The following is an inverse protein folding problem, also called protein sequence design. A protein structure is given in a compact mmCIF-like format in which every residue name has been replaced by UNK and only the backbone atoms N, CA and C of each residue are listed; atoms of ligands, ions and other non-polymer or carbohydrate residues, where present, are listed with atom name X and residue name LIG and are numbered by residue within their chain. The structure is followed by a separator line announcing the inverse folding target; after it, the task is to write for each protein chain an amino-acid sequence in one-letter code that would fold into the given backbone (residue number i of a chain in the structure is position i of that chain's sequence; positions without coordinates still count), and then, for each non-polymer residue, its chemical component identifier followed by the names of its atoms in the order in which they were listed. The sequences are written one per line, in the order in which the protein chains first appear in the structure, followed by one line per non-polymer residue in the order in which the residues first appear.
data_IF_262226511256
#
_entry.id   IF_262226511256
#
_cell.length_a   1.000
_cell.length_b   1.000
_cell.length_c   1.000
_cell.angle_alpha   90.00
_cell.angle_beta   90.00
_cell.angle_gamma   90.00
#
_symmetry.space_group_name_H-M   'P 1'
#
loop_
_entity.id
_entity.type
_entity.pdbx_description
1 polymer ?
#
# COMPACT_ATOMS: atom_id res chain seq x y z
N UNK A 1 -7.45 16.99 -2.86
CA UNK A 1 -8.41 16.48 -2.50
C UNK A 1 -8.70 14.51 -2.76
N UNK A 2 -8.43 14.16 -1.72
CA UNK A 2 -8.88 12.61 -2.18
C UNK A 2 -10.25 12.26 -2.78
N UNK A 3 -10.79 12.08 -4.55
CA UNK A 3 -12.04 11.99 -4.59
C UNK A 3 -13.12 10.82 -3.59
N UNK A 4 -14.07 11.68 -2.95
CA UNK A 4 -15.06 10.95 -1.88
C UNK A 4 -15.64 9.94 -2.80
N UNK A 5 -15.12 8.57 -2.82
CA UNK A 5 -15.82 7.34 -3.65
C UNK A 5 -17.28 7.56 -3.40
N UNK A 6 -17.95 7.31 -5.07
CA UNK A 6 -19.46 7.38 -4.85
C UNK A 6 -19.78 6.53 -4.29
N UNK A 7 -21.18 6.21 -2.98
CA UNK A 7 -21.92 5.90 -2.43
C UNK A 7 -22.33 4.21 -3.12
N UNK A 8 -22.84 4.19 -4.33
CA UNK A 8 -22.24 2.93 -5.04
C UNK A 8 -21.23 2.00 -4.83
N UNK A 9 -20.41 2.79 -4.84
CA UNK A 9 -19.26 1.90 -4.75
C UNK A 9 -18.63 1.13 -3.34
N UNK A 10 -19.12 1.82 -2.24
CA UNK A 10 -18.81 1.67 -1.01
C UNK A 10 -19.78 0.91 -0.08
N UNK A 11 -21.46 0.84 -0.99
CA UNK A 11 -22.13 -0.08 -0.99
C UNK A 11 -22.04 -1.33 -1.39
N UNK A 12 -21.36 -1.61 -2.63
CA UNK A 12 -20.90 -2.25 -3.37
C UNK A 12 -19.54 -3.29 -2.55
N UNK A 13 -18.63 -2.76 -2.11
CA UNK A 13 -17.38 -3.20 -1.04
C UNK A 13 -18.05 -4.08 0.44
N UNK A 14 -19.25 -3.07 1.00
CA UNK A 14 -19.97 -3.56 1.92
C UNK A 14 -20.54 -4.94 1.54
N UNK A 15 -21.23 -5.10 1.00
CA UNK A 15 -21.63 -6.26 0.46
C UNK A 15 -20.58 -7.59 -0.01
N UNK A 16 -19.75 -6.93 -0.77
CA UNK A 16 -18.47 -8.03 -1.06
C UNK A 16 -18.11 -8.55 0.51
N UNK A 17 -17.99 -7.66 1.32
CA UNK A 17 -17.34 -7.82 2.50
C UNK A 17 -17.92 -8.51 3.59
N UNK A 18 -19.16 -8.78 3.41
CA UNK A 18 -19.93 -9.25 4.01
C UNK A 18 -20.07 -10.65 3.99
N UNK A 19 -20.48 -10.97 2.53
CA UNK A 19 -20.51 -11.90 1.81
C UNK A 19 -18.98 -13.21 1.86
N UNK A 20 -18.06 -12.51 1.25
CA UNK A 20 -16.84 -13.18 1.17
C UNK A 20 -16.74 -13.38 2.89
N UNK A 21 -16.82 -12.21 4.02
CA UNK A 21 -16.36 -12.53 5.27
C UNK A 21 -17.31 -13.70 5.70
N UNK A 22 -18.21 -13.91 5.21
CA UNK A 22 -18.89 -15.23 5.95
C UNK A 22 -18.34 -16.73 5.49
N UNK A 23 -18.05 -16.37 4.12
CA UNK A 23 -17.73 -17.64 3.50
C UNK A 23 -15.96 -18.26 4.33
N UNK A 24 -14.95 -17.42 4.16
CA UNK A 24 -13.92 -17.21 4.85
C UNK A 24 -14.19 -17.73 6.18
N UNK A 25 -15.20 -17.06 7.26
CA UNK A 25 -15.31 -17.78 8.43
C UNK A 25 -15.89 -19.22 8.48
N UNK A 26 -16.26 -19.83 7.88
CA UNK A 26 -16.40 -21.05 7.75
C UNK A 26 -14.63 -22.00 7.85
N UNK A 27 -14.12 -21.57 6.45
CA UNK A 27 -13.28 -22.47 6.26
C UNK A 27 -11.96 -21.87 7.01
N UNK A 28 -11.87 -21.05 8.10
CA UNK A 28 -11.16 -20.30 9.24
C UNK A 28 -11.25 -20.51 9.96
N UNK A 29 -11.98 -21.34 10.72
CA UNK A 29 -12.63 -22.06 11.70
C UNK A 29 -11.59 -22.35 12.72
N UNK A 30 -11.39 -21.60 14.35
CA UNK A 30 -10.38 -21.56 14.56
C UNK A 30 -10.35 -22.74 15.41
N UNK A 31 -9.42 -23.86 15.70
CA UNK A 31 -9.39 -25.08 17.02
C UNK A 31 -8.58 -24.63 17.40
N UNK A 32 -8.52 -24.83 18.84
CA UNK A 32 -7.51 -24.13 19.84
C UNK A 32 -6.87 -25.84 20.27
N UNK A 33 -5.84 -26.16 20.31
CA UNK A 33 -5.03 -27.17 20.81
C UNK A 33 -5.38 -27.25 22.26
N UNK A 34 -5.48 -28.07 22.83
CA UNK A 34 -5.53 -28.25 24.26
C UNK A 34 -4.08 -28.80 25.00
N UNK A 35 -3.43 -28.02 24.53
CA UNK A 35 -2.26 -28.43 25.67
C UNK A 35 -1.16 -27.60 26.14
N UNK A 36 -0.82 -27.31 27.12
CA UNK A 36 0.21 -26.52 27.86
C UNK A 36 0.76 -25.75 26.96
N UNK A 37 1.84 -24.36 26.96
CA UNK A 37 2.76 -24.05 25.69
C UNK A 37 2.54 -23.94 24.33
N UNK A 38 1.28 -24.79 23.92
CA UNK A 38 1.20 -24.40 22.37
C UNK A 38 -0.31 -23.76 22.18
N UNK A 39 -0.84 -23.55 23.07
CA UNK A 39 -2.05 -22.69 23.36
C UNK A 39 -1.68 -21.67 22.93
N UNK A 40 -0.65 -20.89 23.92
CA UNK A 40 0.01 -19.43 23.60
C UNK A 40 0.31 -19.28 22.52
N UNK A 41 1.74 -20.44 21.55
CA UNK A 41 2.12 -19.98 20.52
C UNK A 41 0.79 -20.09 19.35
N UNK A 42 -0.03 -21.28 19.61
CA UNK A 42 -1.08 -21.35 18.33
C UNK A 42 -1.87 -20.00 18.00
N UNK A 43 -2.13 -19.57 19.37
CA UNK A 43 -3.33 -18.47 19.55
C UNK A 43 -2.44 -16.98 18.74
N UNK A 44 -1.56 -16.97 19.73
CA UNK A 44 -0.78 -15.79 19.01
C UNK A 44 -0.39 -16.33 17.02
N UNK A 45 -0.07 -16.73 16.54
CA UNK A 45 0.50 -17.83 15.50
C UNK A 45 -1.19 -17.18 14.86
N UNK A 46 -1.75 -17.52 15.01
CA UNK A 46 -3.32 -17.30 14.53
C UNK A 46 -3.72 -15.82 14.00
N UNK A 47 -3.29 -15.23 14.91
CA UNK A 47 -3.03 -13.54 14.56
C UNK A 47 -2.20 -12.81 14.03
N UNK A 48 -1.07 -13.08 14.22
CA UNK A 48 0.13 -12.64 13.81
C UNK A 48 0.56 -13.02 12.69
N UNK A 49 0.36 -14.10 12.04
CA UNK A 49 0.37 -15.06 10.78
C UNK A 49 -0.51 -13.90 9.41
N UNK A 50 -1.88 -13.94 9.53
CA UNK A 50 -2.44 -13.51 8.35
C UNK A 50 -2.17 -12.20 8.84
N UNK A 51 -1.80 -11.48 10.24
CA UNK A 51 -1.29 -10.11 9.78
C UNK A 51 -0.21 -10.02 8.99
N UNK A 52 1.25 -10.41 9.52
CA UNK A 52 2.29 -10.68 8.79
C UNK A 52 2.29 -11.05 7.42
N UNK A 53 1.26 -11.57 6.96
CA UNK A 53 1.05 -11.91 5.41
C UNK A 53 0.51 -10.52 4.48
N UNK A 54 -0.69 -10.36 5.48
CA UNK A 54 -1.28 -8.96 4.41
C UNK A 54 -0.43 -7.49 4.62
N UNK A 55 1.00 -7.66 5.44
CA UNK A 55 1.37 -6.71 5.66
C UNK A 55 2.74 -6.58 4.27
N UNK A 56 2.86 -7.95 4.62
CA UNK A 56 4.05 -7.91 3.11
C UNK A 56 3.25 -8.35 1.90
N UNK A 57 2.04 -8.29 1.69
CA UNK A 57 1.29 -8.41 0.30
C UNK A 57 1.09 -7.06 0.24
N UNK A 58 0.77 -5.85 1.26
CA UNK A 58 0.63 -4.62 0.96
C UNK A 58 1.64 -4.09 0.98
N UNK A 59 3.25 -4.43 1.18
CA UNK A 59 4.27 -3.80 0.67
C UNK A 59 4.89 -4.17 -0.76
N UNK A 60 4.39 -5.68 -1.37
CA UNK A 60 4.65 -5.81 -2.87
C UNK A 60 3.50 -5.28 -3.75
N UNK A 61 2.55 -5.11 -2.95
CA UNK A 61 1.47 -4.15 -3.73
C UNK A 61 1.82 -2.72 -4.28
N UNK A 62 2.39 -2.27 -3.36
CA UNK A 62 3.03 -1.25 -3.24
C UNK A 62 3.43 -0.31 -4.39
N UNK A 63 3.42 0.42 -5.15
CA UNK A 63 4.36 0.77 -6.40
C UNK A 63 5.36 1.74 -5.71
N UNK A 64 5.51 2.65 -4.36
CA UNK A 64 6.59 3.35 -4.46
C UNK A 64 7.75 1.89 -3.83
N UNK A 65 7.42 1.21 -3.22
CA UNK A 65 8.29 -0.20 -2.81
C UNK A 65 9.28 -0.37 -4.50
N UNK A 66 8.35 -0.59 -5.28
CA UNK A 66 9.37 -0.85 -6.59
C UNK A 66 9.88 -0.30 -7.12
N UNK A 67 9.77 1.33 -7.08
CA UNK A 67 10.14 2.50 -7.60
C UNK A 67 11.32 2.93 -6.87
N UNK A 68 11.39 2.71 -4.89
CA UNK A 68 12.84 2.86 -4.49
C UNK A 68 13.93 1.47 -4.97
N UNK A 69 13.18 0.47 -4.88
CA UNK A 69 14.26 -0.57 -5.38
C UNK A 69 14.90 -0.76 -6.65
N UNK A 70 14.08 -0.27 -7.73
CA UNK A 70 14.57 0.46 -8.96
C UNK A 70 15.93 1.62 -8.91
N UNK A 71 15.41 2.36 -7.84
CA UNK A 71 16.19 3.29 -7.77
C UNK A 71 17.74 3.28 -6.72
N UNK A 72 17.84 2.57 -6.30
CA UNK A 72 18.44 1.54 -5.79
C UNK A 72 19.74 0.65 -6.23
N UNK A 73 19.20 -0.45 -6.85
CA UNK A 73 19.87 -1.12 -7.93
C UNK A 73 20.25 -0.33 -9.27
N UNK A 74 19.50 0.95 -9.49
CA UNK A 74 20.16 1.49 -10.90
C UNK A 74 21.39 2.93 -9.96
N UNK A 75 21.31 3.66 -9.31
CA UNK A 75 21.70 4.38 -8.72
C UNK A 75 22.52 3.90 -7.20
N UNK A 76 22.73 3.02 -6.63
CA UNK A 76 23.61 2.57 -5.79
C UNK A 76 22.94 3.13 -4.54
N UNK A 77 21.28 3.69 -4.56
CA UNK A 77 20.77 4.41 -3.45
C UNK A 77 21.68 5.99 -3.04
N UNK A 78 22.94 5.90 -3.73
CA UNK A 78 23.49 7.14 -3.29
C UNK A 78 23.23 8.67 -3.26
N UNK A 79 21.90 8.98 -3.79
CA UNK A 79 21.25 9.77 -3.91
C UNK A 79 20.12 9.96 -2.89
N UNK A 80 19.96 9.04 -2.09
CA UNK A 80 18.63 8.64 -1.11
C UNK A 80 19.19 9.64 -0.01
N UNK A 81 18.85 10.68 0.41
CA UNK A 81 18.72 11.28 1.33
C UNK A 81 18.12 10.36 2.77
N UNK A 82 18.63 9.98 3.81
CA UNK A 82 18.21 9.80 5.00
C UNK A 82 16.74 10.22 5.02
N UNK A 83 16.37 11.65 4.87
CA UNK A 83 15.36 12.21 4.98
C UNK A 83 14.33 11.19 4.34
N UNK A 84 14.45 11.28 2.98
CA UNK A 84 13.46 11.18 2.07
C UNK A 84 12.84 9.48 2.19
N UNK A 85 14.34 8.76 2.84
CA UNK A 85 14.18 7.37 2.72
C UNK A 85 13.05 7.09 4.20
N UNK A 86 13.31 7.80 4.68
CA UNK A 86 12.51 7.61 6.35
C UNK A 86 10.77 8.11 5.76
N UNK A 87 10.64 9.65 4.84
CA UNK A 87 9.17 9.69 4.56
C UNK A 87 8.74 8.55 3.38
N UNK A 88 9.65 8.29 2.51
CA UNK A 88 8.92 7.22 1.79
C UNK A 88 8.59 5.93 2.42
N UNK A 89 9.67 5.19 3.48
CA UNK A 89 9.32 4.02 3.98
C UNK A 89 8.30 4.42 5.14
N UNK A 90 7.85 5.22 5.44
CA UNK A 90 6.42 5.72 6.26
C UNK A 90 5.38 5.78 5.24
N UNK A 91 5.17 6.23 3.99
CA UNK A 91 4.24 5.81 3.41
C UNK A 91 4.20 4.99 2.84
N UNK A 92 5.14 4.18 2.50
CA UNK A 92 5.31 2.18 2.11
C UNK A 92 4.32 1.45 3.55
N UNK A 93 4.95 1.67 4.91
CA UNK A 93 4.41 1.00 6.11
C UNK A 93 3.20 1.23 5.80
N UNK A 94 2.97 2.73 6.23
CA UNK A 94 1.52 3.49 6.60
C UNK A 94 0.06 3.19 5.58
N UNK A 95 0.71 2.71 4.42
CA UNK A 95 0.11 1.73 3.72
C UNK A 95 -0.12 0.65 3.67
N UNK A 96 0.98 -0.45 4.15
CA UNK A 96 0.82 -1.59 4.66
C UNK A 96 0.29 -2.36 5.61
N UNK A 97 0.18 -1.44 6.78
CA UNK A 97 -0.33 -1.67 7.93
C UNK A 97 -1.86 -2.05 8.25
N UNK A 98 -2.67 -0.79 7.29
CA UNK A 98 -3.98 -1.01 7.18
C UNK A 98 -4.50 -2.09 7.20
N UNK A 99 -3.82 -3.40 6.52
CA UNK A 99 -4.84 -4.56 6.93
C UNK A 99 -4.62 -5.33 7.49
N UNK A 100 -3.01 -5.43 7.98
CA UNK A 100 -2.86 -5.82 9.28
C UNK A 100 -3.44 -5.55 10.58
N UNK A 101 -3.66 -4.41 10.03
CA UNK A 101 -4.38 -3.41 11.68
C UNK A 101 -5.71 -3.96 11.65
N UNK A 102 -6.61 -4.42 10.54
CA UNK A 102 -7.71 -4.60 10.51
C UNK A 102 -7.95 -6.01 10.99
N UNK A 103 -6.60 -6.93 10.14
CA UNK A 103 -6.89 -8.27 10.91
C UNK A 103 -6.88 -8.42 12.23
N UNK A 104 -6.13 -7.61 13.08
CA UNK A 104 -5.34 -7.69 14.33
C UNK A 104 -6.61 -7.65 15.37
N UNK A 105 -7.55 -6.58 14.77
CA UNK A 105 -8.57 -5.68 15.35
C UNK A 105 -9.84 -6.43 15.51
N UNK A 106 -9.94 -7.20 14.23
CA UNK A 106 -11.53 -8.41 14.06
C UNK A 106 -10.77 -9.60 14.96
N UNK A 107 -9.60 -10.04 14.57
CA UNK A 107 -9.24 -11.19 15.54
C UNK A 107 -9.53 -11.00 17.51
N UNK A 108 -8.86 -10.08 17.38
CA UNK A 108 -9.10 -9.35 19.13
C UNK A 108 -10.65 -9.40 19.27
N UNK A 109 -11.59 -8.71 18.68
CA UNK A 109 -13.26 -8.15 18.88
C UNK A 109 -13.97 -9.96 18.99
N UNK A 110 -13.48 -10.95 18.15
CA UNK A 110 -13.84 -12.15 18.27
C UNK A 110 -13.26 -13.04 19.40
N UNK A 111 -11.85 -12.29 19.72
CA UNK A 111 -11.44 -13.36 20.46
C UNK A 111 -11.08 -14.64 21.00
N UNK A 112 -11.39 -15.33 20.05
CA UNK A 112 -11.42 -17.11 20.26
C UNK A 112 -9.57 -17.02 20.20
N UNK A 113 -9.35 -16.62 19.49
CA UNK A 113 -7.54 -16.89 19.63
C UNK A 113 -6.84 -16.57 20.60
N UNK A 114 -7.42 -15.16 21.34
CA UNK A 114 -7.08 -14.74 21.97
C UNK A 114 -6.95 -14.92 23.42
N UNK A 115 -8.48 -15.48 24.03
CA UNK A 115 -8.47 -17.02 24.94
C UNK A 115 -7.40 -17.99 24.70
N UNK A 116 -7.55 -18.43 23.64
CA UNK A 116 -6.97 -19.60 23.73
C UNK A 116 -5.09 -19.57 23.74
N UNK A 117 -4.97 -18.16 23.07
CA UNK A 117 -3.37 -18.29 24.07
C UNK A 117 -3.17 -18.16 25.48
N UNK A 118 -3.85 -17.47 25.84
CA UNK A 118 -3.61 -16.39 27.56
C UNK A 118 -4.43 -17.50 28.47
N UNK A 119 -4.85 -18.54 27.88
CA UNK A 119 -5.54 -19.61 28.70
C UNK A 119 -4.59 -20.23 29.72
N UNK A 120 -3.55 -20.44 29.38
CA UNK A 120 -2.58 -21.11 30.14
C UNK A 120 -2.22 -19.93 31.63
N UNK A 121 -1.84 -18.58 31.71
CA UNK A 121 -1.65 -17.95 32.30
C UNK A 121 -2.25 -17.48 33.24
N UNK A 122 -3.68 -17.64 33.54
CA UNK A 122 -4.95 -17.86 34.00
C UNK A 122 -4.08 -18.65 36.20
N UNK A 123 -3.70 -17.41 36.87
CA UNK A 123 -3.36 -18.33 38.08
C UNK A 123 -5.05 -18.77 38.69
N UNK A 124 -4.79 -20.28 39.16
CA UNK A 124 -6.05 -20.85 39.91
C UNK A 124 -6.55 -20.06 41.17
N UNK A 125 -5.31 -19.38 41.99
CA UNK A 125 -5.24 -18.75 43.18
C UNK A 125 -6.67 -17.29 43.08
N UNK A 126 -6.40 -16.86 42.37
CA UNK A 126 -7.86 -16.12 41.91
C UNK A 126 -8.66 -16.74 41.61
N UNK A 127 -9.25 -17.68 41.84
CA UNK A 127 -10.75 -18.58 41.42
C UNK A 127 -11.11 -19.37 42.54
N UNK A 128 -10.50 -18.98 44.09
CA UNK A 128 -10.74 -19.47 45.27
C UNK A 128 -12.48 -19.16 45.75
N UNK A 129 -12.83 -19.67 44.79
CA UNK A 129 -14.47 -19.65 45.00
C UNK A 129 -15.94 -20.63 44.10
N UNK A 130 -14.40 -21.79 43.33
CA UNK A 130 -15.54 -22.40 42.70
C UNK A 130 -15.08 -24.04 42.74
N UNK A 131 -15.89 -24.47 43.59
CA UNK A 131 -16.05 -26.09 43.65
C UNK A 131 -17.82 -25.84 43.36
N UNK A 132 -18.33 -26.38 41.71
CA UNK A 132 -18.78 -27.18 41.27
C UNK A 132 -19.37 -26.82 40.14
N UNK A 133 -19.13 -28.02 39.05
CA UNK A 133 -19.87 -28.29 37.96
C UNK A 133 -20.53 -27.27 36.95
N UNK A 134 -20.55 -26.23 37.08
CA UNK A 134 -20.73 -25.83 35.04
C UNK A 134 -19.74 -25.32 34.60
N UNK A 135 -19.68 -24.61 33.26
CA UNK A 135 -18.79 -23.48 32.81
C UNK A 135 -19.84 -22.35 32.77
N UNK A 136 -19.51 -21.02 33.87
CA UNK A 136 -20.46 -20.32 33.72
C UNK A 136 -19.99 -19.28 33.26
N UNK A 137 -20.65 -18.12 32.58
CA UNK A 137 -20.60 -16.74 32.10
C UNK A 137 -19.56 -16.13 33.30
N UNK A 138 -19.26 -16.59 34.01
CA UNK A 138 -18.49 -15.75 35.00
C UNK A 138 -16.90 -15.65 34.97
N UNK A 139 -16.46 -16.69 34.23
CA UNK A 139 -14.73 -17.34 33.64
C UNK A 139 -14.96 -16.34 32.85
N UNK A 140 -15.85 -15.73 31.96
CA UNK A 140 -15.87 -14.65 30.79
C UNK A 140 -15.58 -13.65 31.61
N UNK A 141 -16.02 -13.25 32.65
CA UNK A 141 -15.73 -11.97 33.37
C UNK A 141 -14.55 -11.21 34.10
N UNK A 142 -13.77 -12.19 33.93
CA UNK A 142 -12.88 -12.52 34.94
C UNK A 142 -11.78 -12.20 34.17
N UNK A 143 -11.70 -12.44 32.77
CA UNK A 143 -10.66 -11.82 31.54
C UNK A 143 -10.74 -9.87 31.69
N UNK A 144 -9.92 -9.04 31.87
CA UNK A 144 -10.00 -7.83 31.75
C UNK A 144 -10.63 -8.36 30.43
N UNK A 145 -12.03 -7.20 30.18
CA UNK A 145 -12.95 -7.69 29.28
C UNK A 145 -12.03 -7.37 27.71
N UNK A 146 -12.15 -8.74 27.24
CA UNK A 146 -11.65 -8.59 25.79
C UNK A 146 -12.38 -7.90 25.11
N UNK A 147 -13.10 -7.07 25.25
CA UNK A 147 -13.88 -6.16 24.47
C UNK A 147 -13.07 -4.92 25.02
N UNK A 148 -12.97 -4.56 26.05
CA UNK A 148 -11.92 -3.20 26.47
C UNK A 148 -10.69 -3.30 26.21
N UNK A 149 -9.92 -4.29 25.91
CA UNK A 149 -8.67 -4.46 25.33
C UNK A 149 -8.64 -3.97 24.03
N UNK A 150 -9.60 -4.39 23.11
CA UNK A 150 -10.02 -4.40 21.89
C UNK A 150 -10.22 -2.90 21.23
N UNK A 151 -10.88 -2.46 22.25
CA UNK A 151 -11.30 -0.94 22.30
C UNK A 151 -10.41 0.17 22.64
N UNK A 152 -9.10 -0.36 23.44
CA UNK A 152 -8.62 0.15 23.83
C UNK A 152 -7.29 0.41 22.95
N UNK A 153 -7.01 -0.97 22.07
CA UNK A 153 -6.16 -0.90 21.10
C UNK A 153 -6.52 0.05 19.75
N UNK A 154 -7.96 -0.09 19.31
CA UNK A 154 -8.49 0.70 18.35
C UNK A 154 -8.51 2.05 18.82
N UNK A 155 -8.72 2.46 19.77
CA UNK A 155 -8.43 4.02 20.60
C UNK A 155 -7.03 4.48 20.52
N UNK A 156 -6.29 4.02 21.39
CA UNK A 156 -4.56 4.25 20.77
C UNK A 156 -4.36 3.96 19.39
N UNK A 157 -4.93 3.04 18.07
CA UNK A 157 -4.65 3.11 16.88
C UNK A 157 -5.08 4.93 16.37
N UNK A 158 -6.46 5.17 16.40
CA UNK A 158 -6.84 6.03 16.15
C UNK A 158 -6.43 7.68 17.00
N UNK A 159 -5.81 7.36 18.17
CA UNK A 159 -5.18 8.65 18.45
C UNK A 159 -3.63 8.67 18.05
N UNK A 160 -2.99 7.37 17.34
CA UNK A 160 -1.27 7.31 16.67
C UNK A 160 -1.95 7.91 15.34
N UNK A 161 -2.72 7.38 14.44
CA UNK A 161 -2.92 8.02 13.13
C UNK A 161 -2.80 9.00 12.93
N UNK A 162 -4.07 10.23 13.76
CA UNK A 162 -4.46 11.30 14.20
C UNK A 162 -3.25 12.20 14.08
N UNK A 163 -2.06 11.66 15.72
CA UNK A 163 -1.13 12.64 16.09
C UNK A 163 -0.19 12.48 14.74
N UNK A 164 0.06 11.12 14.16
CA UNK A 164 0.87 11.13 12.80
C UNK A 164 0.32 12.08 11.71
N UNK A 165 -0.72 12.16 11.56
CA UNK A 165 -1.43 13.03 10.35
C UNK A 165 -1.35 14.69 10.87
N UNK A 166 -1.32 14.86 11.88
CA UNK A 166 -0.96 15.77 12.42
C UNK A 166 0.63 16.50 12.35
N UNK A 167 1.65 15.72 13.09
CA UNK A 167 2.84 15.65 12.50
C UNK A 167 3.14 15.94 11.18
N UNK A 168 2.86 14.86 10.10
CA UNK A 168 3.11 15.24 8.66
C UNK A 168 2.53 16.15 8.32
N UNK A 169 1.19 16.69 8.76
CA UNK A 169 0.46 18.21 7.98
C UNK A 169 1.43 19.27 9.11
N UNK A 170 1.68 19.31 10.29
CA UNK A 170 2.41 20.27 10.54
C UNK A 170 4.39 20.52 9.91
N UNK A 171 4.77 19.56 9.82
CA UNK A 171 6.34 19.50 9.07
C UNK A 171 5.67 18.96 8.09
N UNK A 172 4.89 19.40 7.38
CA UNK A 172 5.06 19.90 5.13
C UNK A 172 5.53 20.86 5.29
N UNK A 173 6.73 20.72 4.53
CA UNK A 173 7.60 22.32 4.25
C UNK A 173 6.68 22.45 3.00
N UNK A 174 5.58 22.02 2.26
CA UNK A 174 5.13 21.88 1.12
C UNK A 174 3.99 22.97 1.61
N UNK A 175 3.42 24.24 1.16
CA UNK A 175 1.96 24.72 1.45
C UNK A 175 0.57 23.66 0.63
N UNK A 176 -0.63 23.63 1.34
CA UNK A 176 -1.72 22.85 0.98
C UNK A 176 -2.01 22.65 -0.51
N UNK A 177 -1.59 23.71 -1.38
CA UNK A 177 -1.98 24.07 -2.52
C UNK A 177 -1.20 23.67 -3.03
N UNK A 178 -0.40 23.47 -3.38
CA UNK A 178 1.07 23.19 -4.08
C UNK A 178 1.31 21.87 -3.80
N UNK A 179 0.63 21.10 -2.65
CA UNK A 179 0.90 19.41 -2.46
C UNK A 179 -0.38 18.94 -3.53
N UNK A 180 -1.14 19.69 -3.13
CA UNK A 180 -2.57 18.79 -4.06
C UNK A 180 -1.91 19.17 -5.70
N UNK A 181 -1.95 20.10 -6.36
CA UNK A 181 -1.52 20.36 -7.44
C UNK A 181 -0.18 19.32 -7.94
N UNK A 182 0.81 19.09 -7.18
CA UNK A 182 2.01 18.15 -7.30
C UNK A 182 1.50 16.93 -7.55
N UNK A 183 0.20 16.45 -6.37
CA UNK A 183 0.01 15.11 -6.40
C UNK A 183 -1.26 15.03 -7.79
N UNK A 184 -1.60 16.20 -8.22
CA UNK A 184 -2.51 15.99 -9.70
C UNK A 184 -1.51 16.41 -10.84
N UNK A 185 -0.52 16.71 -10.98
CA UNK A 185 0.49 16.70 -11.82
C UNK A 185 1.29 15.34 -11.95
N UNK A 186 1.28 14.80 -10.79
CA UNK A 186 1.81 13.12 -10.91
C UNK A 186 1.15 12.09 -11.43
N UNK A 187 -0.45 12.60 -11.17
CA UNK A 187 -1.44 11.57 -11.64
C UNK A 187 -1.70 11.68 -13.28
N UNK A 188 -1.62 13.22 -14.04
CA UNK A 188 -1.82 13.40 -15.46
C UNK A 188 -0.69 13.09 -15.71
N UNK A 189 0.63 13.42 -15.25
CA UNK A 189 1.88 12.76 -15.83
C UNK A 189 1.89 11.25 -16.24
N UNK A 190 1.71 10.57 -14.93
CA UNK A 190 1.75 8.94 -15.38
C UNK A 190 0.55 8.37 -16.56
N UNK A 191 -0.67 8.90 -16.61
CA UNK A 191 -1.55 9.14 -17.72
C UNK A 191 -1.35 8.79 -18.50
N UNK A 192 -0.51 10.61 -19.28
CA UNK A 192 -0.33 10.50 -20.33
C UNK A 192 0.74 9.92 -20.95
N UNK A 193 1.89 9.24 -19.49
CA UNK A 193 2.70 8.80 -20.22
C UNK A 193 3.08 7.54 -20.54
N UNK A 194 2.11 6.80 -20.17
CA UNK A 194 1.38 5.69 -20.30
C UNK A 194 0.72 5.36 -21.66
N UNK A 195 -0.17 6.19 -22.09
CA UNK A 195 -1.20 6.50 -23.28
C UNK A 195 -0.08 6.66 -24.29
N UNK A 196 1.20 7.88 -24.13
CA UNK A 196 2.29 7.84 -24.97
C UNK A 196 3.17 6.58 -25.51
N UNK A 197 3.73 6.11 -24.46
CA UNK A 197 3.84 4.70 -24.36
C UNK A 197 3.62 3.66 -25.17
N UNK A 198 2.65 3.24 -25.25
CA UNK A 198 1.60 2.44 -25.44
C UNK A 198 1.76 2.47 -27.55
N UNK A 199 1.50 3.76 -27.36
CA UNK A 199 1.69 4.42 -28.64
C UNK A 199 2.67 4.21 -29.70
N UNK A 200 3.83 4.75 -29.11
CA UNK A 200 5.16 4.56 -29.27
C UNK A 200 5.67 2.90 -29.38
N UNK A 201 5.35 2.19 -28.70
CA UNK A 201 5.16 0.81 -28.48
C UNK A 201 4.96 -0.10 -29.80
N UNK A 202 4.01 0.53 -30.27
CA UNK A 202 2.93 -0.13 -31.39
C UNK A 202 3.55 0.46 -32.91
N UNK A 203 4.09 2.13 -32.58
CA UNK A 203 4.99 2.39 -33.87
C UNK A 203 6.19 1.49 -34.03
N UNK A 204 6.48 1.17 -32.78
CA UNK A 204 8.05 0.67 -33.07
C UNK A 204 7.75 -0.59 -33.97
N UNK A 205 6.91 -1.90 -33.03
CA UNK A 205 6.74 -2.91 -33.65
C UNK A 205 6.13 -3.14 -34.74
N UNK A 206 5.00 -1.91 -35.27
CA UNK A 206 4.73 -1.68 -36.78
C UNK A 206 5.54 -1.43 -38.22
N UNK A 207 6.61 -0.39 -37.15
CA UNK A 207 7.88 -0.35 -38.34
C UNK A 207 8.96 -1.55 -38.54
N UNK A 208 9.30 -2.57 -37.59
CA UNK A 208 10.24 -3.70 -37.48
C UNK A 208 9.37 -4.78 -38.41
N UNK A 209 7.80 -4.86 -38.16
CA UNK A 209 6.83 -6.07 -38.96
C UNK A 209 6.97 -5.26 -40.41
N UNK A 210 6.76 -4.11 -40.76
CA UNK A 210 7.10 -3.53 -41.96
C UNK A 210 8.55 -4.15 -42.61
N UNK A 211 9.57 -3.70 -41.88
CA UNK A 211 11.00 -3.99 -42.01
C UNK A 211 11.30 -5.81 -42.71
N UNK A 212 10.60 -6.57 -41.69
CA UNK A 212 10.69 -7.84 -42.14
C UNK A 212 9.71 -8.43 -42.59
N UNK A 213 8.17 -7.86 -42.83
CA UNK A 213 7.34 -8.67 -43.98
C UNK A 213 7.09 -8.29 -45.33
N UNK A 214 7.36 -7.08 -45.21
CA UNK A 214 7.39 -5.88 -46.41
C UNK A 214 5.66 -5.10 -46.56
N UNK A 215 5.05 -5.53 -45.15
CA UNK A 215 3.98 -5.05 -45.02
C UNK A 215 3.78 -4.88 -43.86
N UNK A 216 3.00 -4.19 -42.65
CA UNK A 216 1.86 -4.25 -41.96
C UNK A 216 0.48 -4.13 -41.34
N UNK A 217 -0.29 -5.07 -41.11
CA UNK A 217 -1.80 -5.25 -41.21
C UNK A 217 -2.43 -4.14 -39.74
N UNK A 218 -2.56 -2.90 -39.93
CA UNK A 218 -2.64 -2.25 -38.78
C UNK A 218 -4.27 -1.69 -39.11
N UNK A 219 -5.07 -1.41 -37.88
CA UNK A 219 -6.35 -0.83 -37.67
C UNK A 219 -6.38 0.70 -38.55
N UNK A 220 -7.69 0.71 -39.09
CA UNK A 220 -7.63 2.79 -39.91
C UNK A 220 -7.06 3.31 -38.61
N UNK A 221 -8.11 3.25 -37.62
CA UNK A 221 -7.81 4.65 -36.14
C UNK A 221 -6.11 4.27 -35.83
N UNK A 222 -6.01 3.67 -36.45
CA UNK A 222 -3.93 3.38 -35.19
C UNK A 222 -2.93 3.91 -36.73
N UNK A 223 -3.58 3.54 -37.73
CA UNK A 223 -2.70 4.57 -38.84
C UNK A 223 -2.84 6.14 -39.01
N UNK A 224 -4.30 6.13 -38.25
CA UNK A 224 -4.04 7.77 -38.53
C UNK A 224 -3.29 8.15 -37.53
N UNK A 225 -3.52 7.52 -35.80
CA UNK A 225 -3.08 8.05 -34.91
C UNK A 225 -1.09 7.88 -34.94
N UNK A 226 -0.46 7.12 -36.00
CA UNK A 226 0.56 6.95 -36.17
C UNK A 226 1.17 8.04 -37.51
N UNK A 227 0.18 8.42 -38.30
CA UNK A 227 0.33 9.59 -39.15
C UNK A 227 0.52 10.92 -38.55
N UNK A 228 -0.34 11.13 -37.36
CA UNK A 228 -0.01 12.37 -36.70
C UNK A 228 1.25 12.18 -35.86
N UNK A 229 1.75 11.18 -35.64
CA UNK A 229 2.63 11.81 -34.48
C UNK A 229 4.25 11.80 -35.71
N UNK A 230 4.64 13.40 -35.65
CA UNK A 230 6.02 13.88 -36.23
C UNK A 230 7.26 13.84 -35.26
N UNK A 231 7.90 13.13 -35.60
CA UNK A 231 9.30 13.44 -34.98
C UNK A 231 9.77 12.78 -33.76
N UNK A 232 8.86 11.13 -34.12
CA UNK A 232 9.14 10.13 -33.06
C UNK A 232 10.78 9.23 -33.07
N UNK A 233 11.05 9.61 -31.72
CA UNK A 233 12.51 9.26 -31.57
C UNK A 233 12.75 7.81 -31.81
N UNK A 234 13.28 7.08 -32.54
CA UNK A 234 13.36 5.79 -33.24
C UNK A 234 13.75 4.82 -32.27
N UNK A 235 14.86 5.31 -31.13
CA UNK A 235 15.36 4.53 -30.47
C UNK A 235 15.83 5.66 -29.51
N UNK A 236 15.12 5.07 -27.93
CA UNK A 236 15.45 5.80 -26.82
C UNK A 236 16.41 5.20 -26.00
N UNK A 237 17.54 5.73 -25.89
CA UNK A 237 18.69 5.04 -25.21
C UNK A 237 18.75 4.49 -23.30
N UNK A 238 18.68 3.64 -23.15
CA UNK A 238 18.99 3.26 -21.95
C UNK A 238 18.96 4.16 -20.69
N UNK A 239 20.30 5.01 -20.97
CA UNK A 239 20.39 6.02 -20.21
C UNK A 239 19.66 7.11 -19.53
N UNK A 240 18.30 7.03 -20.68
CA UNK A 240 17.06 8.14 -20.98
C UNK A 240 16.36 7.81 -20.20
N UNK A 241 16.34 6.37 -20.19
CA UNK A 241 14.97 5.93 -19.27
C UNK A 241 15.47 5.91 -17.99
N UNK A 242 16.80 5.53 -17.01
CA UNK A 242 17.15 5.57 -16.18
C UNK A 242 17.41 6.57 -15.40
N UNK A 243 17.20 8.33 -16.58
CA UNK A 243 17.15 9.32 -15.82
C UNK A 243 15.63 9.99 -15.17
N UNK A 244 14.90 9.36 -16.32
CA UNK A 244 13.42 9.44 -15.84
C UNK A 244 12.50 8.52 -14.74
N UNK A 245 13.25 7.43 -15.17
CA UNK A 245 12.75 6.45 -13.69
C UNK A 245 13.58 6.75 -12.35
N UNK A 246 12.08 6.35 -11.21
CA UNK A 246 12.52 7.01 -10.02
C UNK A 246 11.87 7.93 -9.40
N UNK A 247 11.98 7.62 -7.75
CA UNK A 247 11.07 8.72 -6.99
C UNK A 247 12.48 9.88 -7.47
N UNK A 248 10.91 11.11 -7.20
CA UNK A 248 11.25 12.11 -7.27
C UNK A 248 10.71 12.50 -6.41
N UNK A 249 11.54 13.24 -5.05
CA UNK A 249 10.84 14.58 -4.16
C UNK A 249 11.25 15.85 -4.40
N UNK A 250 9.91 16.77 -4.35
CA UNK A 250 9.07 17.69 -4.62
C UNK A 250 10.79 18.58 -4.55
N UNK A 251 11.45 19.53 -5.46
CA UNK A 251 12.11 20.43 -4.96
C UNK A 251 12.01 21.63 -5.58
N UNK A 252 12.30 22.83 -5.47
CA UNK A 252 12.52 24.00 -6.20
C UNK A 252 13.98 24.39 -6.21
N UNK A 253 14.79 24.98 -7.41
CA UNK A 253 16.50 25.52 -8.16
C UNK A 253 15.35 26.56 -8.35
N UNK A 254 16.22 28.04 -7.74
CA UNK A 254 16.42 28.92 -8.29
C UNK A 254 14.79 29.43 -9.06
N UNK A 255 13.89 29.29 -8.13
CA UNK A 255 12.54 30.08 -7.87
C UNK A 255 11.50 28.76 -8.55
N UNK A 256 12.04 27.83 -9.73
CA UNK A 256 11.53 26.70 -10.71
C UNK A 256 11.22 25.93 -9.26
N UNK A 257 9.99 25.11 -9.80
CA UNK A 257 9.36 23.78 -9.24
C UNK A 257 9.71 22.97 -9.85
N UNK A 258 10.35 21.88 -9.67
CA UNK A 258 10.52 20.40 -10.05
C UNK A 258 9.85 19.28 -9.40
N UNK A 259 8.90 18.69 -10.54
CA UNK A 259 7.70 18.29 -10.20
C UNK A 259 7.64 16.35 -10.19
N UNK A 260 8.88 16.19 -10.76
CA UNK A 260 8.69 14.81 -11.34
C UNK A 260 10.46 14.26 -11.70
N UNK A 261 11.15 13.24 -11.82
CA UNK A 261 12.08 12.98 -12.84
C UNK A 261 11.95 13.51 -13.96
N UNK A 262 10.73 13.33 -15.08
CA UNK A 262 10.82 13.62 -16.54
C UNK A 262 10.85 15.29 -16.66
N UNK A 263 9.96 15.73 -15.95
CA UNK A 263 10.17 17.27 -15.48
C UNK A 263 11.45 17.75 -15.45
N UNK A 264 12.17 17.33 -14.44
CA UNK A 264 13.45 17.00 -14.35
C UNK A 264 14.35 17.31 -15.60
N UNK A 265 14.49 16.14 -16.01
CA UNK A 265 15.00 15.83 -17.33
C UNK A 265 14.72 16.64 -18.25
N UNK A 266 13.82 17.13 -19.27
CA UNK A 266 13.04 17.97 -19.73
C UNK A 266 13.58 19.51 -19.56
N UNK A 267 13.22 20.17 -18.37
CA UNK A 267 14.28 20.99 -18.39
C UNK A 267 15.92 21.45 -18.76
N UNK A 268 16.43 19.93 -17.99
CA UNK A 268 18.27 20.28 -18.12
C UNK A 268 18.21 19.78 -19.78
N UNK A 269 17.66 19.16 -20.65
CA UNK A 269 17.63 18.79 -21.88
C UNK A 269 17.37 20.28 -23.01
N UNK A 270 16.05 20.87 -22.18
CA UNK A 270 16.02 22.15 -23.17
C UNK A 270 16.90 23.62 -23.06
N UNK A 271 17.65 23.19 -21.64
CA UNK A 271 18.45 23.92 -21.26
C UNK A 271 20.06 24.14 -21.96
N UNK A 272 20.32 23.41 -22.53
CA UNK A 272 21.35 22.60 -23.31
C UNK A 272 21.47 22.96 -24.78
N UNK A 273 20.25 22.68 -25.24
CA UNK A 273 19.78 23.05 -26.66
C UNK A 273 20.12 24.85 -26.74
#
# INVERSE_FOLDING_TARGET
LIPRPSKDVMVFHGLIGTVVGQTAYNILAFHCPCSPKKNYLYGLAAIDVPALAFFVNGVMLNQNTWDIVSECRTRRCRKLSLTAAFALLGSIVGRAVAAPVTWTVISLLRGEAYVCAFSEFMNPLSLDGFVSTTPGPEIMALFPSKDLLGWLLVGSISLSIFVLLCLKNCFSSLGYHQKSYWSQYCSSEQALFQRTADVHAKYYVAKNGKSFFGFVALEDQEKQLLADCKGIKSVIPRMEWNRVTGVYMYRETDDTPIYSCLNKWDMYTNEVK
#
